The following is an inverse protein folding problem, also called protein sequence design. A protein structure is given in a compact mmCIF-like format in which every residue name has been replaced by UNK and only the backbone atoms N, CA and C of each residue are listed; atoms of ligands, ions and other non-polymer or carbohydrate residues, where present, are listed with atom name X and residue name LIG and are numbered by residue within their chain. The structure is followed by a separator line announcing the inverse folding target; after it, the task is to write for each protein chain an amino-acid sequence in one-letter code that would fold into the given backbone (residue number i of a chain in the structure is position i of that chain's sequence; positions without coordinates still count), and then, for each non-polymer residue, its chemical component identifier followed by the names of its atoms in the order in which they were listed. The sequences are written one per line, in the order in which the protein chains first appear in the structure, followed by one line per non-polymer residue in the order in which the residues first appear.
data_IF_721817800601
#
_entry.id   IF_721817800601
#
_cell.length_a   1.000
_cell.length_b   1.000
_cell.length_c   1.000
_cell.angle_alpha   90.00
_cell.angle_beta   90.00
_cell.angle_gamma   90.00
#
_symmetry.space_group_name_H-M   'P 1'
#
loop_
_entity.id
_entity.type
_entity.pdbx_description
1 polymer ?
#
# COMPACT_ATOMS: atom_id res chain seq x y z
N UNK A 1 0.39 -26.66 5.26
CA UNK A 1 -0.36 -25.80 5.11
C UNK A 1 0.02 -24.78 4.69
N UNK A 2 -1.32 -24.00 4.05
CA UNK A 2 -0.71 -22.93 3.80
C UNK A 2 -2.00 -21.73 4.34
N UNK A 3 -0.85 -20.87 4.92
CA UNK A 3 -1.44 -19.87 5.97
C UNK A 3 -2.68 -19.10 4.83
N UNK A 4 -3.87 -19.04 5.66
CA UNK A 4 -4.62 -17.70 4.76
C UNK A 4 -4.14 -16.04 5.39
N UNK A 5 -3.19 -16.08 4.87
CA UNK A 5 -2.42 -14.93 5.28
C UNK A 5 -2.63 -13.76 4.31
N UNK A 6 -4.19 -12.80 5.36
CA UNK A 6 -4.50 -11.70 4.59
C UNK A 6 -3.27 -10.85 3.49
N UNK A 7 -4.37 -10.60 2.28
CA UNK A 7 -2.94 -10.47 1.17
C UNK A 7 -2.44 -9.28 1.42
N UNK A 8 -1.00 -9.25 1.42
CA UNK A 8 0.21 -7.87 1.26
C UNK A 8 -0.35 -6.58 0.43
N UNK A 9 -1.61 -6.74 -0.48
CA UNK A 9 -2.05 -5.71 -0.90
C UNK A 9 -3.07 -5.14 -0.25
N UNK A 10 -3.73 -5.65 1.00
CA UNK A 10 -4.98 -5.73 1.56
C UNK A 10 -4.12 -4.37 2.63
N UNK A 11 -3.18 -5.00 3.23
CA UNK A 11 -2.37 -4.34 4.38
C UNK A 11 -1.31 -3.11 3.20
N UNK A 12 -1.21 -2.80 2.17
CA UNK A 12 -0.66 -1.60 1.71
C UNK A 12 -1.90 -0.70 1.24
N UNK A 13 -2.88 -1.28 1.01
CA UNK A 13 -4.21 -0.42 0.73
C UNK A 13 -4.74 0.68 2.05
N UNK A 14 -4.61 -0.38 3.08
CA UNK A 14 -5.19 0.15 4.48
C UNK A 14 -4.02 1.41 4.79
N UNK A 15 -2.67 1.01 4.66
CA UNK A 15 -1.77 2.00 4.98
C UNK A 15 -1.52 3.12 3.98
N UNK A 16 -1.68 2.88 2.71
CA UNK A 16 -1.84 3.61 2.05
C UNK A 16 -3.48 4.91 1.96
N UNK A 17 -4.31 4.60 2.33
CA UNK A 17 -5.61 5.16 3.01
C UNK A 17 -5.20 6.10 4.44
N UNK A 18 -4.27 5.57 4.98
CA UNK A 18 -3.76 6.57 6.07
C UNK A 18 -3.36 7.91 5.54
N UNK A 19 -4.17 8.80 6.56
CA UNK A 19 -3.45 10.15 6.34
C UNK A 19 -1.82 10.49 6.56
N UNK A 20 -1.92 10.18 8.47
CA UNK A 20 -0.68 10.70 9.02
C UNK A 20 0.59 9.65 8.81
N UNK A 21 1.46 9.99 9.40
CA UNK A 21 2.78 9.12 9.20
C UNK A 21 2.83 8.15 9.96
N UNK A 22 1.90 8.38 11.81
CA UNK A 22 1.87 7.69 12.66
C UNK A 22 1.12 6.90 12.94
N UNK A 23 0.09 6.77 11.70
CA UNK A 23 -1.11 5.64 11.64
C UNK A 23 -0.09 4.81 10.52
N UNK A 24 0.54 4.83 10.03
CA UNK A 24 1.34 4.21 8.82
C UNK A 24 2.57 3.65 9.27
N UNK A 25 3.29 4.39 10.50
CA UNK A 25 3.86 2.98 11.08
C UNK A 25 3.77 2.01 11.96
N UNK A 26 2.57 2.92 12.77
CA UNK A 26 1.36 1.57 13.52
C UNK A 26 0.87 0.33 12.94
N UNK A 27 0.54 1.14 11.61
CA UNK A 27 0.08 -0.11 10.81
C UNK A 27 0.92 -0.94 10.24
N UNK A 28 2.52 -0.64 9.61
CA UNK A 28 3.55 -1.49 9.37
C UNK A 28 4.17 -2.17 10.33
N UNK A 29 3.95 -1.95 11.98
CA UNK A 29 3.96 -2.42 13.04
C UNK A 29 3.17 -4.19 13.15
N UNK A 30 2.05 -3.86 12.61
CA UNK A 30 0.81 -5.26 12.92
C UNK A 30 1.06 -5.95 11.57
N UNK A 31 2.29 -5.67 10.90
CA UNK A 31 2.46 -6.21 9.44
C UNK A 31 3.33 -7.35 10.28
N UNK A 32 3.01 -8.91 9.27
CA UNK A 32 4.11 -9.81 9.90
C UNK A 32 5.31 -9.82 9.56
N UNK A 33 6.54 -10.04 9.87
CA UNK A 33 7.85 -10.03 9.35
C UNK A 33 7.88 -10.24 7.71
N UNK A 34 7.69 -11.49 7.28
CA UNK A 34 7.99 -11.96 6.09
C UNK A 34 6.89 -11.45 5.18
N UNK A 35 6.31 -10.32 5.44
CA UNK A 35 5.06 -9.72 4.66
C UNK A 35 5.27 -8.57 4.32
N UNK A 36 6.49 -7.93 5.41
CA UNK A 36 6.78 -6.77 5.39
C UNK A 36 6.97 -5.64 4.10
N UNK A 37 8.43 -6.38 3.89
CA UNK A 37 8.83 -6.44 2.37
C UNK A 37 8.28 -6.18 1.43
N UNK A 38 7.45 -7.50 1.08
CA UNK A 38 6.19 -7.53 0.04
C UNK A 38 5.09 -5.56 0.06
N UNK A 39 4.78 -5.75 1.30
CA UNK A 39 3.83 -4.30 1.52
C UNK A 39 4.67 -3.11 1.51
N UNK A 40 5.67 -3.40 1.49
CA UNK A 40 6.60 -2.05 1.67
C UNK A 40 6.54 -1.56 -0.11
N UNK A 41 6.59 -2.83 -0.90
CA UNK A 41 7.11 -2.56 -1.94
C UNK A 41 6.00 -2.18 -2.84
N UNK A 42 4.70 -2.53 -1.87
CA UNK A 42 3.34 -2.02 -2.42
C UNK A 42 2.96 -1.06 -2.40
N UNK A 43 3.17 -0.16 -1.22
CA UNK A 43 3.18 1.22 -1.05
C UNK A 43 3.38 2.06 -1.73
N UNK A 44 5.16 1.41 -1.71
CA UNK A 44 6.09 2.64 -2.68
C UNK A 44 5.37 2.72 -4.18
N UNK A 45 4.77 1.48 -4.54
CA UNK A 45 4.10 1.51 -6.43
C UNK A 45 2.73 2.25 -6.25
N UNK A 46 1.96 1.88 -4.98
CA UNK A 46 0.55 2.84 -4.76
C UNK A 46 1.26 4.45 -4.79
N UNK A 47 2.86 4.82 -3.83
CA UNK A 47 2.59 6.46 -3.41
C UNK A 47 2.61 6.30 -5.11
N UNK A 48 3.45 5.72 -5.65
CA UNK A 48 4.40 6.03 -7.24
C UNK A 48 3.13 6.10 -8.56
N UNK A 49 2.34 5.53 -8.45
CA UNK A 49 1.57 5.23 -9.23
C UNK A 49 1.13 6.41 -10.14
N UNK A 50 1.02 6.48 -11.44
CA UNK A 50 1.23 7.70 -11.97
C UNK A 50 -0.71 7.91 -12.18
N UNK A 51 -1.64 7.34 -12.32
CA UNK A 51 -2.74 7.46 -11.62
C UNK A 51 -3.11 8.67 -10.94
N UNK A 52 -2.08 8.59 -9.78
CA UNK A 52 -2.51 10.01 -8.76
C UNK A 52 -1.51 11.29 -9.19
N UNK A 53 -0.67 10.96 -10.34
CA UNK A 53 0.09 12.29 -10.62
C UNK A 53 -0.37 12.71 -11.67
N UNK A 54 -1.54 12.27 -12.36
CA UNK A 54 -2.29 12.66 -13.42
C UNK A 54 -3.03 14.23 -12.61
N UNK A 55 -2.65 15.42 -12.25
CA UNK A 55 -3.07 16.51 -12.75
C UNK A 55 -3.65 16.79 -14.27
N UNK A 56 -5.04 16.36 -14.09
CA UNK A 56 -5.79 16.78 -15.66
C UNK A 56 -5.10 16.47 -16.59
N UNK A 57 -5.14 15.65 -18.05
CA UNK A 57 -5.15 15.86 -19.14
C UNK A 57 -6.21 15.29 -19.48
N UNK A 58 -7.38 15.18 -20.56
CA UNK A 58 -8.56 14.50 -20.93
C UNK A 58 -7.74 13.14 -21.50
N UNK A 59 -8.24 12.22 -21.07
CA UNK A 59 -8.03 10.58 -21.94
C UNK A 59 -9.39 10.76 -22.58
N UNK A 60 -8.43 10.97 -23.89
CA UNK A 60 -9.38 10.46 -25.58
C UNK A 60 -9.18 9.29 -25.88
N UNK A 61 -10.90 9.34 -26.30
CA UNK A 61 -10.66 7.60 -26.45
C UNK A 61 -10.20 6.87 -28.14
#
# INVERSE_FOLDING_TARGET
MRQPEAWPREYARQIVAMRTREERNAALLEVPEHLRDLTKKHCLIAWNHPKRKRSHGPQTD
#
